data_IF_687245941157
#
_entry.id   IF_687245941157
#
_cell.length_a   1.000
_cell.length_b   1.000
_cell.length_c   1.000
_cell.angle_alpha   90.00
_cell.angle_beta   90.00
_cell.angle_gamma   90.00
#
_symmetry.space_group_name_H-M   'P 1'
#
loop_
_entity.id
_entity.type
_entity.pdbx_description
1 polymer ?
#
# COMPACT_ATOMS: atom_id res chain seq x y z
N UNK A 1 11.97 11.38 3.75
CA UNK A 1 12.96 10.93 2.89
C UNK A 1 12.29 10.31 1.57
N UNK A 2 11.59 8.68 1.50
CA UNK A 2 11.03 8.38 0.18
C UNK A 2 10.25 9.38 -0.58
N UNK A 3 9.02 10.09 0.23
CA UNK A 3 7.67 10.88 -0.30
C UNK A 3 8.85 12.21 -1.06
N UNK A 4 9.90 12.39 -0.76
CA UNK A 4 10.67 13.91 -1.02
C UNK A 4 11.51 13.24 -2.23
N UNK A 5 12.19 12.20 -2.22
CA UNK A 5 12.49 11.00 -3.62
C UNK A 5 11.23 11.18 -4.54
N UNK A 6 10.44 10.48 -4.07
CA UNK A 6 9.33 10.24 -5.14
C UNK A 6 9.03 11.59 -5.66
N UNK A 7 8.84 12.57 -5.03
CA UNK A 7 8.46 14.07 -5.77
C UNK A 7 9.02 14.82 -6.37
N UNK A 8 10.65 14.32 -6.12
CA UNK A 8 11.82 15.10 -7.03
C UNK A 8 11.52 14.17 -7.92
N UNK A 9 11.62 12.96 -8.02
CA UNK A 9 12.06 11.85 -9.67
C UNK A 9 11.14 12.21 -10.18
N UNK A 10 9.23 11.95 -9.74
CA UNK A 10 8.04 11.70 -10.19
C UNK A 10 7.28 12.70 -10.29
N UNK A 11 7.31 13.83 -9.60
CA UNK A 11 6.56 15.37 -9.79
C UNK A 11 6.96 16.11 -10.38
N UNK A 12 8.41 16.51 -10.14
CA UNK A 12 9.43 17.36 -10.27
C UNK A 12 9.82 17.52 -11.41
N UNK A 13 10.15 16.07 -12.01
CA UNK A 13 11.21 15.44 -13.01
C UNK A 13 12.47 15.26 -13.08
N UNK A 14 13.07 15.64 -11.91
CA UNK A 14 14.37 16.17 -11.65
C UNK A 14 15.08 14.69 -11.13
N UNK A 15 14.61 13.14 -11.72
CA UNK A 15 15.15 12.15 -11.65
C UNK A 15 17.00 12.25 -12.37
N UNK A 16 17.76 11.07 -12.18
CA UNK A 16 19.24 11.39 -12.33
C UNK A 16 19.03 11.09 -13.87
N UNK A 17 19.43 11.96 -14.42
CA UNK A 17 20.21 11.74 -16.17
C UNK A 17 21.43 11.02 -16.33
N UNK A 18 21.78 10.79 -17.72
CA UNK A 18 23.16 9.85 -18.24
C UNK A 18 23.88 11.00 -17.17
N UNK A 19 24.40 12.07 -17.00
CA UNK A 19 25.50 12.71 -16.57
C UNK A 19 25.63 12.57 -14.66
N UNK A 20 24.10 12.22 -14.40
CA UNK A 20 23.69 12.11 -13.11
C UNK A 20 23.08 13.24 -12.36
N UNK A 21 22.92 14.76 -13.49
CA UNK A 21 22.43 15.53 -13.28
C UNK A 21 20.66 15.71 -13.22
N UNK A 22 20.22 16.74 -12.35
CA UNK A 22 18.67 16.82 -12.35
C UNK A 22 18.01 16.54 -13.38
N UNK A 23 17.38 15.78 -14.44
CA UNK A 23 16.71 15.64 -15.51
C UNK A 23 15.84 17.42 -16.10
N UNK A 24 15.05 17.23 -15.29
CA UNK A 24 14.23 18.91 -15.79
C UNK A 24 15.20 19.88 -16.00
N UNK A 25 15.63 20.26 -14.98
CA UNK A 25 16.07 21.51 -14.35
C UNK A 25 17.71 21.49 -15.01
N UNK A 26 17.79 20.68 -15.59
CA UNK A 26 19.61 20.62 -16.86
C UNK A 26 18.75 20.95 -18.12
N UNK A 27 17.51 20.80 -18.55
CA UNK A 27 17.11 21.07 -19.80
C UNK A 27 16.31 19.69 -20.61
N UNK A 28 16.16 18.94 -19.79
CA UNK A 28 15.66 18.10 -20.52
C UNK A 28 14.61 17.80 -20.95
N UNK A 29 14.16 17.31 -21.98
CA UNK A 29 13.36 17.34 -23.29
C UNK A 29 11.78 16.97 -22.71
N UNK A 30 10.82 17.63 -22.35
CA UNK A 30 9.42 17.78 -21.93
C UNK A 30 8.24 17.34 -22.89
N UNK A 31 7.67 16.53 -23.05
CA UNK A 31 6.06 16.48 -24.20
C UNK A 31 4.72 16.48 -23.52
N UNK A 32 4.05 17.49 -24.15
CA UNK A 32 3.02 17.60 -23.60
C UNK A 32 1.85 16.06 -23.61
N UNK A 33 1.29 15.67 -22.73
CA UNK A 33 0.22 14.62 -22.30
C UNK A 33 -0.90 14.89 -22.75
N UNK A 34 -1.66 14.43 -23.33
CA UNK A 34 -3.09 14.45 -23.53
C UNK A 34 -4.12 14.16 -22.75
N UNK A 35 -3.18 12.70 -21.96
CA UNK A 35 -4.54 11.78 -21.09
C UNK A 35 -4.22 12.56 -19.71
N UNK A 36 -2.72 12.77 -19.34
CA UNK A 36 -2.41 13.15 -18.14
C UNK A 36 -2.53 15.00 -17.73
N UNK A 37 -3.04 15.99 -19.19
CA UNK A 37 -3.13 16.96 -19.15
C UNK A 37 -2.44 17.94 -18.75
N UNK A 38 -0.75 17.56 -18.82
CA UNK A 38 0.43 17.92 -18.29
C UNK A 38 1.54 17.53 -18.85
N UNK A 39 2.52 18.32 -19.02
CA UNK A 39 4.01 17.83 -19.55
C UNK A 39 4.57 16.87 -18.74
N UNK A 40 5.01 15.84 -19.72
CA UNK A 40 5.92 14.62 -18.91
C UNK A 40 7.10 14.56 -19.54
N UNK A 41 8.50 13.78 -19.43
CA UNK A 41 9.55 13.38 -19.91
C UNK A 41 9.43 13.14 -21.12
N UNK A 42 10.25 12.99 -22.05
CA UNK A 42 10.52 12.24 -23.75
C UNK A 42 10.70 11.10 -22.54
N UNK A 43 9.90 10.32 -23.35
CA UNK A 43 10.18 8.57 -23.56
C UNK A 43 9.53 8.10 -22.23
N UNK A 44 8.44 8.67 -21.35
CA UNK A 44 7.57 8.47 -20.42
C UNK A 44 6.24 8.22 -21.22
N UNK A 45 5.22 7.93 -20.20
CA UNK A 45 4.26 7.06 -20.55
C UNK A 45 3.06 7.14 -19.63
N UNK A 46 1.81 7.82 -20.15
CA UNK A 46 0.34 7.79 -19.53
C UNK A 46 -0.62 6.31 -19.79
N UNK A 47 -0.04 5.48 -18.51
CA UNK A 47 -0.24 4.35 -18.24
C UNK A 47 -1.49 4.18 -16.93
N UNK A 48 -2.31 3.45 -17.63
CA UNK A 48 -3.18 2.77 -16.32
C UNK A 48 -2.86 1.96 -15.61
N UNK A 49 -3.13 2.16 -14.16
CA UNK A 49 -3.10 1.08 -12.91
C UNK A 49 -2.97 0.15 -13.37
N UNK A 50 -3.97 -0.57 -14.26
CA UNK A 50 -4.55 -2.01 -13.91
C UNK A 50 -3.65 -2.47 -15.43
N UNK A 51 -2.88 -1.83 -16.24
CA UNK A 51 -1.74 -2.19 -16.90
C UNK A 51 -0.57 -2.08 -16.66
N UNK A 52 0.03 -1.63 -15.77
CA UNK A 52 0.75 -1.61 -14.74
C UNK A 52 1.03 -2.96 -14.42
N UNK A 53 0.15 -3.22 -12.88
CA UNK A 53 -0.04 -4.51 -12.53
C UNK A 53 -1.24 -4.81 -12.43
N UNK A 54 -1.15 -6.45 -13.43
CA UNK A 54 -2.59 -6.37 -13.69
C UNK A 54 -3.53 -7.51 -13.24
N UNK A 55 -2.84 -7.80 -11.78
CA UNK A 55 -3.51 -8.44 -10.59
C UNK A 55 -4.18 -7.55 -9.53
N UNK A 56 -5.46 -6.84 -9.78
CA UNK A 56 -6.11 -6.68 -8.71
C UNK A 56 -7.03 -7.18 -7.89
N UNK A 57 -7.89 -7.33 -7.05
CA UNK A 57 -8.38 -8.15 -6.20
C UNK A 57 -8.84 -7.55 -5.64
N UNK A 58 -10.28 -7.71 -5.73
CA UNK A 58 -11.54 -6.81 -4.64
C UNK A 58 -11.78 -7.94 -3.74
N UNK A 59 -11.64 -7.37 -2.33
CA UNK A 59 -11.77 -8.30 -1.25
C UNK A 59 -13.54 -8.68 -1.21
N UNK A 60 -13.47 -9.37 -0.63
CA UNK A 60 -15.25 -10.15 -0.25
C UNK A 60 -15.18 -10.27 1.69
N UNK A 61 -16.23 -10.03 1.81
CA UNK A 61 -16.77 -10.84 2.82
C UNK A 61 -17.64 -12.55 2.98
N UNK A 62 -16.89 -13.69 3.73
CA UNK A 62 -17.59 -14.89 3.75
C UNK A 62 -19.16 -14.55 4.37
N UNK A 63 -19.96 -15.21 4.21
CA UNK A 63 -20.82 -15.62 4.73
C UNK A 63 -21.07 -14.89 6.47
N UNK A 64 -22.03 -13.95 7.00
CA UNK A 64 -21.86 -13.74 8.15
C UNK A 64 -22.84 -14.86 8.97
N UNK A 65 -23.65 -15.60 8.40
CA UNK A 65 -24.46 -16.45 8.71
C UNK A 65 -23.79 -17.84 9.43
N UNK A 66 -22.75 -17.61 9.03
CA UNK A 66 -21.81 -19.17 9.59
C UNK A 66 -20.79 -18.62 10.09
N UNK A 67 -20.44 -18.57 11.46
CA UNK A 67 -19.82 -18.17 12.50
C UNK A 67 -18.20 -19.05 12.27
N UNK A 68 -18.25 -19.90 12.30
CA UNK A 68 -17.43 -20.48 12.12
C UNK A 68 -16.15 -20.35 10.60
N UNK A 69 -16.61 -18.94 10.05
CA UNK A 69 -16.21 -18.33 9.40
C UNK A 69 -14.75 -17.65 10.16
N UNK A 70 -14.81 -17.36 11.28
CA UNK A 70 -13.85 -16.19 11.83
C UNK A 70 -13.84 -16.84 12.77
N UNK A 71 -13.07 -15.97 13.73
CA UNK A 71 -11.90 -16.22 15.01
C UNK A 71 -10.53 -17.20 14.42
N UNK A 72 -10.12 -17.63 13.27
CA UNK A 72 -9.02 -18.03 13.10
C UNK A 72 -8.03 -17.34 13.09
N UNK A 73 -6.84 -17.35 12.33
CA UNK A 73 -5.35 -16.61 12.62
C UNK A 73 -5.28 -16.02 10.85
N UNK A 74 -6.52 -16.08 9.96
CA UNK A 74 -6.05 -15.21 9.25
C UNK A 74 -6.83 -13.82 8.90
N UNK A 75 -5.75 -12.87 9.17
CA UNK A 75 -6.31 -11.57 9.07
C UNK A 75 -7.18 -11.25 7.89
N UNK A 76 -8.47 -10.39 8.63
CA UNK A 76 -9.64 -10.10 7.70
C UNK A 76 -9.34 -8.46 8.08
N UNK A 77 -8.49 -7.72 7.10
CA UNK A 77 -8.34 -6.38 6.95
C UNK A 77 -9.61 -5.58 6.21
N UNK A 78 -9.50 -4.56 7.05
CA UNK A 78 -11.06 -3.29 6.87
C UNK A 78 -10.69 -1.99 6.83
N UNK A 79 -10.88 -1.08 6.54
CA UNK A 79 -10.36 0.26 6.34
C UNK A 79 -9.66 0.85 7.85
N UNK A 80 -10.32 0.31 8.82
CA UNK A 80 -9.60 1.21 9.97
C UNK A 80 -8.15 0.21 10.52
N UNK A 81 -8.45 -0.95 9.79
CA UNK A 81 -6.78 -1.45 10.12
C UNK A 81 -6.32 -1.27 9.82
N UNK A 82 -6.46 -0.70 8.13
CA UNK A 82 -5.16 0.36 7.29
C UNK A 82 -4.87 1.42 7.95
N UNK A 83 -5.71 2.17 8.58
CA UNK A 83 -5.86 3.90 8.84
C UNK A 83 -4.82 3.83 9.87
N UNK A 84 -3.89 4.87 9.29
CA UNK A 84 -2.52 5.20 10.20
C UNK A 84 -1.35 3.61 9.99
N UNK A 85 -1.35 2.55 9.45
CA UNK A 85 -0.73 1.98 8.98
C UNK A 85 -0.26 1.74 7.75
N UNK A 86 1.02 1.95 7.74
CA UNK A 86 1.87 1.57 6.36
C UNK A 86 1.64 -0.10 5.84
N UNK A 87 2.26 -0.32 7.04
CA UNK A 87 2.21 -2.12 6.96
C UNK A 87 1.02 -2.79 7.73
N UNK A 88 0.50 -3.51 7.46
CA UNK A 88 -0.87 -4.52 7.97
C UNK A 88 -0.65 -5.52 8.58
N UNK A 89 0.05 -6.04 10.17
CA UNK A 89 0.47 -7.36 10.40
C UNK A 89 -0.92 -7.93 11.08
N UNK A 90 -2.24 -7.17 11.45
CA UNK A 90 -2.87 -8.05 12.49
C UNK A 90 -4.23 -7.28 12.28
N UNK A 91 -5.52 -7.24 12.08
CA UNK A 91 -6.80 -7.19 12.00
C UNK A 91 -7.74 -7.10 13.05
N UNK A 92 -8.50 -6.37 13.29
CA UNK A 92 -9.31 -6.22 14.57
C UNK A 92 -10.28 -7.76 14.21
N UNK A 93 -10.13 -8.01 13.33
CA UNK A 93 -10.96 -9.56 13.30
C UNK A 93 -10.31 -10.67 11.79
N UNK A 94 -10.73 -11.82 12.61
CA UNK A 94 -9.54 -12.98 11.97
C UNK A 94 -10.80 -14.05 11.00
N UNK A 95 -10.14 -14.09 10.16
CA UNK A 95 -11.19 -15.43 9.43
C UNK A 95 -10.37 -16.86 9.68
N UNK A 96 -11.45 -17.73 10.02
CA UNK A 96 -10.89 -19.24 9.75
C UNK A 96 -10.44 -19.72 8.83
N UNK A 97 -9.54 -20.64 8.74
CA UNK A 97 -9.44 -21.28 7.26
C UNK A 97 -10.73 -22.17 6.82
N UNK A 98 -11.31 -22.19 7.08
CA UNK A 98 -12.73 -22.62 6.45
C UNK A 98 -13.23 -21.21 5.87
N UNK A 99 -13.44 -20.34 6.25
CA UNK A 99 -13.88 -18.98 5.95
C UNK A 99 -13.15 -18.09 4.99
N UNK A 100 -11.89 -18.26 4.66
CA UNK A 100 -10.82 -17.68 3.78
C UNK A 100 -10.89 -18.32 2.98
N UNK A 101 -11.00 -20.00 3.11
CA UNK A 101 -10.68 -21.06 1.82
C UNK A 101 -12.25 -20.86 0.65
N UNK A 102 -13.25 -20.47 1.67
CA UNK A 102 -14.29 -20.41 0.89
C UNK A 102 -14.46 -19.53 -0.02
N UNK A 103 -13.34 -18.88 0.15
CA UNK A 103 -13.38 -17.77 -1.07
C UNK A 103 -11.54 -17.47 -1.39
N UNK A 104 -10.65 -18.55 -1.85
CA UNK A 104 -9.61 -18.89 -1.82
C UNK A 104 -9.02 -17.67 -2.78
N UNK A 105 -9.52 -17.14 -3.60
CA UNK A 105 -9.08 -16.09 -5.24
C UNK A 105 -9.01 -14.68 -4.22
N UNK A 106 -9.17 -14.80 -3.13
CA UNK A 106 -9.14 -13.52 -2.24
C UNK A 106 -7.98 -13.40 -1.53
N UNK A 107 -7.36 -14.36 -1.52
CA UNK A 107 -6.17 -14.66 -0.59
C UNK A 107 -5.37 -13.22 -0.74
N UNK A 108 -4.35 -12.20 -0.06
CA UNK A 108 -3.51 -11.45 -0.68
C UNK A 108 -1.91 -11.84 -0.17
N UNK A 109 -0.92 -12.12 -0.71
CA UNK A 109 0.04 -12.32 -0.11
C UNK A 109 0.91 -11.27 0.52
N UNK A 110 1.99 -11.31 0.91
CA UNK A 110 2.72 -10.29 1.44
C UNK A 110 3.08 -9.59 0.55
N UNK A 111 3.38 -8.02 0.51
CA UNK A 111 4.00 -6.89 0.22
C UNK A 111 2.64 -6.29 -0.81
N UNK A 112 1.44 -6.69 -1.14
CA UNK A 112 0.09 -6.55 -1.62
C UNK A 112 -0.72 -5.25 -0.96
N UNK A 113 -0.70 -4.05 -1.85
CA UNK A 113 -0.77 -3.00 -1.86
C UNK A 113 -2.51 -3.05 -1.60
N UNK A 114 -3.05 -2.43 -0.32
CA UNK A 114 -4.59 -2.46 -0.11
C UNK A 114 -5.28 -1.23 -0.48
N UNK A 115 -6.02 -0.61 -0.69
CA UNK A 115 -6.56 0.64 -1.22
C UNK A 115 -8.05 0.30 -0.72
N UNK A 116 -8.34 1.43 0.50
CA UNK A 116 -9.52 1.88 0.04
C UNK A 116 -10.53 2.68 -1.20
N UNK A 117 -11.23 1.81 -1.37
CA UNK A 117 -12.20 2.25 -2.36
C UNK A 117 -13.89 2.84 -1.91
N UNK A 118 -14.37 2.56 -1.10
CA UNK A 118 -15.60 2.42 -0.76
C UNK A 118 -15.47 3.30 0.73
N UNK A 119 -16.27 4.27 1.15
CA UNK A 119 -16.82 4.98 2.57
C UNK A 119 -15.32 5.87 2.10
N UNK A 120 -14.49 6.01 2.70
CA UNK A 120 -13.15 6.52 2.97
C UNK A 120 -12.19 6.28 2.07
N UNK A 121 -12.16 7.20 0.72
CA UNK A 121 -11.62 6.91 -0.28
C UNK A 121 -9.72 7.20 0.36
N UNK A 122 -8.79 6.38 -0.75
CA UNK A 122 -7.67 6.40 -0.82
C UNK A 122 -6.48 6.29 0.74
N UNK A 123 -6.95 5.39 1.58
CA UNK A 123 -6.82 4.84 2.77
C UNK A 123 -5.53 3.55 2.31
N UNK A 124 -4.69 3.92 2.09
CA UNK A 124 -3.99 2.51 2.19
C UNK A 124 -2.77 2.01 2.96
N UNK A 125 -2.32 0.69 2.20
CA UNK A 125 -1.49 0.31 3.25
C UNK A 125 -1.14 -0.86 2.65
N UNK A 126 0.24 -2.21 2.90
CA UNK A 126 0.52 -3.16 2.59
C UNK A 126 0.47 -3.99 3.43
N UNK A 127 -0.06 -5.40 3.16
CA UNK A 127 -0.71 -6.31 3.88
C UNK A 127 1.45 -7.22 3.80
N UNK A 128 1.49 -6.96 5.69
CA UNK A 128 2.32 -7.42 6.18
C UNK A 128 2.60 -9.31 6.73
N UNK A 129 1.20 -10.33 6.18
CA UNK A 129 1.10 -11.33 6.03
C UNK A 129 -0.39 -11.82 5.54
N UNK A 130 0.49 -13.06 5.34
CA UNK A 130 -1.24 -13.33 4.54
C UNK A 130 -2.49 -13.15 5.10
N UNK A 131 -3.51 -12.15 4.29
CA UNK A 131 -4.50 -11.67 4.51
C UNK A 131 -5.51 -11.77 3.24
N UNK A 132 -7.17 -11.74 4.30
CA UNK A 132 -7.89 -11.23 3.03
C UNK A 132 -8.75 -9.69 3.75
N UNK A 133 -8.93 -9.29 2.71
CA UNK A 133 -9.99 -7.93 2.86
C UNK A 133 -11.53 -7.93 2.81
N UNK A 134 -12.33 -7.03 2.85
CA UNK A 134 -13.68 -6.76 2.55
C UNK A 134 -13.88 -6.28 1.46
N UNK A 135 -15.06 -6.10 1.17
CA UNK A 135 -15.05 -5.61 0.13
C UNK A 135 -15.13 -4.21 -0.46
N UNK A 136 -14.55 -3.40 0.03
CA UNK A 136 -14.43 -2.00 0.38
C UNK A 136 -13.51 -1.85 0.14
N UNK A 137 -12.23 -2.65 -0.41
CA UNK A 137 -10.80 -2.36 -0.72
C UNK A 137 -10.41 -3.46 -1.83
N UNK A 138 -9.75 -2.34 -2.80
CA UNK A 138 -9.15 -2.69 -3.51
C UNK A 138 -7.62 -3.06 -3.69
N UNK A 139 -7.30 -4.55 -4.04
CA UNK A 139 -5.95 -4.50 -3.64
C UNK A 139 -4.72 -5.05 -4.70
N UNK A 140 -3.27 -4.25 -5.09
CA UNK A 140 -2.73 -4.13 -6.24
C UNK A 140 -2.05 -5.89 -5.23
N UNK A 141 -1.55 -6.68 -5.99
CA UNK A 141 -1.21 -7.86 -5.82
C UNK A 141 0.37 -7.87 -6.98
N UNK A 142 1.66 -7.10 -6.52
CA UNK A 142 2.38 -6.86 -7.48
C UNK A 142 3.30 -8.10 -8.08
N UNK A 143 3.27 -8.07 -9.58
CA UNK A 143 4.21 -9.09 -9.79
C UNK A 143 5.87 -8.37 -10.14
N UNK A 144 5.45 -7.18 -10.29
CA UNK A 144 6.93 -6.60 -10.50
C UNK A 144 7.46 -5.78 -9.04
N UNK A 145 8.63 -6.40 -8.39
CA UNK A 145 8.74 -5.43 -7.24
C UNK A 145 8.99 -3.99 -7.12
N UNK A 146 9.62 -3.44 -8.38
CA UNK A 146 10.03 -1.93 -8.93
C UNK A 146 8.54 -1.51 -8.83
N UNK A 147 7.31 -1.99 -8.40
CA UNK A 147 6.25 -1.32 -8.71
C UNK A 147 5.68 -0.52 -7.65
N UNK A 148 5.97 -1.40 -6.66
CA UNK A 148 5.51 -1.17 -5.25
C UNK A 148 5.46 0.60 -4.55
N UNK A 149 6.85 0.86 -4.02
CA UNK A 149 6.74 2.36 -3.67
C UNK A 149 6.74 3.27 -4.66
N UNK A 150 6.92 2.99 -5.29
CA UNK A 150 6.41 3.78 -6.79
C UNK A 150 4.58 3.92 -7.27
N UNK A 151 3.86 2.59 -6.97
CA UNK A 151 2.58 3.09 -7.55
C UNK A 151 2.13 2.97 -5.86
N UNK A 152 2.57 3.17 -4.50
CA UNK A 152 2.00 3.44 -3.39
C UNK A 152 2.18 5.40 -3.92
N UNK A 153 3.22 5.92 -3.79
CA UNK A 153 2.97 7.09 -4.21
C UNK A 153 2.45 7.59 -4.97
N UNK A 154 2.15 7.17 -5.81
CA UNK A 154 1.16 8.06 -7.11
C UNK A 154 0.31 7.75 -6.57
N UNK A 155 -0.69 6.60 -6.17
CA UNK A 155 -2.03 6.57 -5.85
C UNK A 155 -2.04 7.69 -4.68
N UNK A 156 -0.92 7.58 -3.85
CA UNK A 156 -1.46 8.81 -3.03
C UNK A 156 -1.37 10.16 -3.07
N UNK A 157 -0.04 10.62 -4.16
CA UNK A 157 -0.85 11.73 -4.78
C UNK A 157 -2.12 12.01 -5.57
N UNK A 158 -2.65 11.14 -6.16
CA UNK A 158 -3.67 10.89 -6.80
C UNK A 158 -4.63 11.44 -6.10
N UNK A 159 -5.05 10.21 -4.64
CA UNK A 159 -6.32 10.73 -3.93
C UNK A 159 -5.99 11.93 -3.35
N UNK A 160 -4.77 12.71 -2.61
CA UNK A 160 -4.62 13.61 -2.11
C UNK A 160 -4.83 14.59 -2.91
N UNK A 161 -4.65 15.16 -4.43
CA UNK A 161 -5.22 15.68 -5.17
C UNK A 161 -6.79 15.71 -6.17
N UNK A 162 -7.34 14.70 -5.60
CA UNK A 162 -8.76 14.80 -5.78
C UNK A 162 -9.46 15.15 -4.78
N UNK A 163 -8.90 14.90 -3.60
CA UNK A 163 -9.71 15.05 -2.18
C UNK A 163 -9.41 16.85 -2.33
N UNK A 164 -8.67 17.22 -3.17
CA UNK A 164 -7.72 18.77 -2.79
C UNK A 164 -9.23 19.60 -3.85
N UNK A 165 -9.40 19.13 -4.77
CA UNK A 165 -9.59 19.57 -6.12
C UNK A 165 -11.59 19.15 -5.92
N UNK A 166 -12.80 18.36 -5.11
CA UNK A 166 -13.81 17.99 -5.22
C UNK A 166 -14.31 18.21 -3.11
N UNK A 167 -13.16 18.66 -2.45
CA UNK A 167 -13.73 18.37 -0.86
C UNK A 167 -13.92 17.45 -0.69
N UNK A 168 -14.78 16.42 -1.27
CA UNK A 168 -15.28 14.69 -1.07
C UNK A 168 -15.11 14.01 -2.16
N UNK A 169 -14.06 13.20 -1.68
CA UNK A 169 -13.64 12.36 -2.34
C UNK A 169 -14.84 11.28 -2.86
N UNK A 170 -15.12 11.09 -4.26
CA UNK A 170 -15.97 9.67 -4.79
C UNK A 170 -17.18 8.71 -3.65
N UNK A 171 -17.89 8.84 -3.61
CA UNK A 171 -18.85 8.28 -2.91
C UNK A 171 -18.01 6.46 -2.78
N UNK A 172 -17.90 6.03 -3.98
CA UNK A 172 -17.56 4.61 -4.50
C UNK A 172 -16.35 4.36 -5.31
N UNK A 173 -15.85 4.27 -5.42
CA UNK A 173 -14.67 3.75 -6.44
C UNK A 173 -14.86 2.22 -7.10
N UNK A 174 -15.40 1.18 -8.24
CA UNK A 174 -15.43 0.23 -8.52
C UNK A 174 -13.86 -0.41 -8.70
N UNK A 175 -13.63 -1.60 -9.37
CA UNK A 175 -12.32 -1.98 -9.26
C UNK A 175 -11.87 -1.47 -10.38
N UNK A 176 -12.95 -1.65 -11.78
CA UNK A 176 -12.61 -1.24 -13.13
C UNK A 176 -12.09 0.27 -13.36
N UNK A 177 -12.77 1.55 -12.37
CA UNK A 177 -12.07 2.86 -12.31
C UNK A 177 -10.93 2.82 -11.30
N UNK A 178 -10.70 1.70 -10.35
CA UNK A 178 -9.83 1.83 -9.94
C UNK A 178 -8.56 1.64 -10.62
N UNK A 179 -8.48 0.67 -11.42
CA UNK A 179 -7.37 0.08 -12.41
C UNK A 179 -7.65 0.95 -13.73
N UNK A 180 -8.44 2.15 -13.97
CA UNK A 180 -8.50 3.06 -14.50
C UNK A 180 -7.74 4.68 -14.81
N UNK A 181 -7.19 4.39 -13.14
CA UNK A 181 -6.43 5.60 -12.66
C UNK A 181 -4.88 5.91 -13.37
N UNK A 182 -4.43 6.76 -14.25
CA UNK A 182 -3.53 6.89 -15.08
C UNK A 182 -2.94 7.88 -14.16
N UNK A 183 -0.93 7.21 -14.21
CA UNK A 183 -0.01 7.90 -14.21
C UNK A 183 0.70 7.98 -15.15
N UNK A 184 2.01 9.01 -14.71
CA UNK A 184 2.77 9.17 -15.47
C UNK A 184 4.04 8.11 -15.10
N UNK A 185 4.13 7.29 -16.14
CA UNK A 185 4.98 5.86 -16.10
C UNK A 185 6.31 5.98 -16.51
N UNK A 186 7.16 6.37 -16.04
CA UNK A 186 9.03 6.04 -16.23
C UNK A 186 8.54 4.73 -16.81
N UNK A 187 10.05 4.14 -17.66
CA UNK A 187 10.84 3.57 -18.25
C UNK A 187 11.82 2.57 -17.06
N UNK A 188 11.25 1.08 -17.41
CA UNK A 188 11.74 0.44 -15.84
C UNK A 188 12.82 0.78 -15.21
N UNK A 189 13.95 1.18 -16.07
CA UNK A 189 15.33 1.30 -15.02
C UNK A 189 15.10 2.49 -13.96
N UNK A 190 14.01 3.50 -14.33
CA UNK A 190 14.18 4.65 -13.32
C UNK A 190 13.33 3.74 -12.08
N UNK A 191 12.07 3.24 -12.62
CA UNK A 191 11.54 2.56 -11.23
C UNK A 191 12.53 1.66 -10.50
N UNK A 192 13.77 0.40 -11.04
CA UNK A 192 14.22 -0.27 -10.44
C UNK A 192 15.20 0.81 -9.49
N UNK A 193 15.79 1.66 -10.18
CA UNK A 193 16.85 2.73 -9.66
C UNK A 193 16.04 3.03 -8.69
N UNK A 194 14.63 3.44 -8.62
CA UNK A 194 13.71 4.35 -7.05
C UNK A 194 13.84 3.19 -6.20
N UNK A 195 13.38 2.02 -6.68
CA UNK A 195 12.67 0.64 -5.53
C UNK A 195 14.49 0.29 -5.15
N UNK A 196 15.42 0.42 -5.68
CA UNK A 196 16.78 0.08 -5.25
C UNK A 196 17.07 1.26 -3.75
N UNK A 197 16.50 2.26 -3.98
CA UNK A 197 17.17 3.43 -2.99
C UNK A 197 15.71 3.32 -1.92
N UNK A 198 14.61 3.09 -2.45
CA UNK A 198 13.64 3.28 -1.51
C UNK A 198 12.96 2.36 -0.80
N UNK A 199 12.92 0.77 -1.07
CA UNK A 199 12.92 -0.48 -1.09
C UNK A 199 13.38 -0.70 0.88
N UNK A 200 14.87 -0.81 1.06
CA UNK A 200 15.28 -0.82 1.95
C UNK A 200 14.68 0.24 3.24
N UNK A 201 14.38 1.19 2.81
CA UNK A 201 13.80 2.37 3.83
C UNK A 201 12.60 1.64 4.06
N UNK A 202 11.36 0.99 3.43
CA UNK A 202 10.18 0.37 3.54
C UNK A 202 10.18 -0.76 4.33
N UNK A 203 11.37 -1.71 4.12
CA UNK A 203 11.84 -2.83 4.83
C UNK A 203 12.03 -2.51 6.27
N UNK A 204 13.11 -1.57 6.98
CA UNK A 204 13.55 -0.89 7.86
C UNK A 204 12.39 -0.33 8.74
N UNK A 205 11.10 0.20 8.37
CA UNK A 205 9.92 1.05 8.62
C UNK A 205 9.17 -0.40 8.84
N UNK A 206 8.50 -1.57 7.78
CA UNK A 206 8.35 -2.72 8.13
C UNK A 206 8.42 -3.63 9.23
N UNK A 207 10.22 -3.74 9.62
CA UNK A 207 11.02 -4.59 10.53
C UNK A 207 10.48 -3.59 11.80
N UNK A 208 10.85 -2.62 12.27
CA UNK A 208 10.86 -1.64 13.46
C UNK A 208 9.17 -1.75 13.84
N UNK A 209 7.98 -1.41 12.69
CA UNK A 209 6.48 -1.78 12.84
C UNK A 209 6.57 -3.13 13.89
N UNK A 210 6.66 -4.38 13.08
CA UNK A 210 6.90 -5.58 13.27
C UNK A 210 7.47 -5.70 14.96
N UNK A 211 8.53 -5.46 15.26
CA UNK A 211 9.54 -5.45 16.85
C UNK A 211 8.52 -4.79 17.43
N UNK A 212 7.94 -3.15 17.63
CA UNK A 212 6.99 -2.67 18.10
C UNK A 212 5.88 -3.30 18.37
N UNK A 213 5.10 -4.55 17.33
CA UNK A 213 4.01 -4.92 17.77
C UNK A 213 4.29 -6.53 18.85
N UNK A 214 5.39 -6.91 18.63
CA UNK A 214 6.06 -8.25 19.15
C UNK A 214 6.41 -7.41 20.86
N UNK A 215 6.96 -6.25 21.05
CA UNK A 215 6.92 -5.94 22.18
C UNK A 215 6.47 -5.55 22.68
N UNK A 216 5.41 -4.90 22.44
CA UNK A 216 3.65 -4.49 22.75
C UNK A 216 2.95 -5.42 23.76
N UNK A 217 3.22 -6.60 22.74
CA UNK A 217 2.41 -8.08 23.09
C UNK A 217 3.16 -8.59 24.26
N UNK A 218 4.46 -8.73 24.59
CA UNK A 218 4.96 -8.88 25.52
C UNK A 218 4.48 -8.27 26.71
N UNK A 219 5.07 -6.99 26.70
CA UNK A 219 4.81 -6.32 27.72
C UNK A 219 3.04 -6.42 27.94
N UNK A 220 1.82 -6.19 27.33
CA UNK A 220 0.70 -6.92 28.12
C UNK A 220 0.43 -7.99 28.48
N UNK A 221 1.35 -9.26 27.74
CA UNK A 221 1.13 -10.47 28.29
C UNK A 221 2.16 -10.27 29.96
N UNK A 222 2.68 -9.43 29.84
CA UNK A 222 4.42 -9.50 31.85
C UNK A 222 3.29 -8.52 32.42
N UNK A 223 2.72 -7.43 31.88
CA UNK A 223 2.42 -6.48 32.63
C UNK A 223 1.82 -7.33 33.80
N UNK A 224 0.63 -7.71 33.51
CA UNK A 224 -0.40 -8.21 34.91
C UNK A 224 0.36 -9.12 36.07
N UNK A 225 1.22 -9.91 35.27
CA UNK A 225 2.21 -10.87 36.18
C UNK A 225 3.07 -10.55 36.96
N UNK A 226 3.19 -9.24 37.08
CA UNK A 226 4.60 -8.51 37.88
C UNK A 226 3.31 -7.66 38.51
N UNK A 227 2.02 -7.01 38.50
CA UNK A 227 1.67 -6.53 39.32
C UNK A 227 0.91 -7.51 40.12
N UNK A 228 0.61 -8.58 39.75
CA UNK A 228 -0.07 -10.00 40.73
C UNK A 228 0.93 -10.64 41.42
N UNK A 229 1.97 -10.12 41.33
CA UNK A 229 3.07 -10.99 42.11
C UNK A 229 3.62 -12.04 41.77
N UNK A 230 3.55 -12.93 40.53
CA UNK A 230 3.87 -13.70 39.45
C UNK A 230 4.85 -13.99 39.22
N UNK A 231 4.99 -12.46 39.01
CA UNK A 231 6.86 -12.78 38.03
C UNK A 231 7.64 -11.64 38.81
N UNK A 232 8.99 -12.16 39.21
CA UNK A 232 9.95 -11.00 39.88
C UNK A 232 10.78 -10.47 38.90
N UNK A 233 11.10 -9.40 38.53
CA UNK A 233 12.29 -8.77 38.50
C UNK A 233 13.85 -9.48 38.62
N UNK A 234 14.63 -10.46 37.93
CA UNK A 234 15.95 -10.50 38.78
C UNK A 234 16.56 -9.12 38.63
N UNK A 235 17.01 -8.61 39.70
CA UNK A 235 18.12 -7.44 39.78
C UNK A 235 19.12 -8.06 40.63
N UNK A 236 20.17 -8.18 39.14
CA UNK A 236 21.77 -8.16 39.03
C UNK A 236 22.21 -7.25 39.38
#
# INVERSE_FOLDING_TARGET
MARQLYDYWFVQFDFPNEEGKPYKSSGGSMVWNEKLKREIPQGWIAKKIGNAEKNIITGKTPSCADEDNFGGDIPFVTIDDIRGNLFVFEAQRTLSTKGADSQEKKYLPVGSLSVSCIGTIGVMGFIARLAQTNQQINSIVFEHEYNKEFLYFALRLYFENAKAKTGNVFANMSKEEFASIIVAYPPEQFLQTFNNIVAPIFDSIRNNINEINVLTKQRDELLPLLMNGQATLNSD
#
